data_IF_884924697255
#
_entry.id   IF_884924697255
#
_cell.length_a   1.000
_cell.length_b   1.000
_cell.length_c   1.000
_cell.angle_alpha   90.00
_cell.angle_beta   90.00
_cell.angle_gamma   90.00
#
_symmetry.space_group_name_H-M   'P 1'
#
loop_
_entity.id
_entity.type
_entity.pdbx_description
1 polymer ?
#
# COMPACT_ATOMS: atom_id res chain seq x y z
N UNK A 1 -95.01 -111.22 15.85
CA UNK A 1 -95.12 -110.64 16.69
C UNK A 1 -93.49 -110.60 17.40
N UNK A 2 -93.95 -109.25 17.36
CA UNK A 2 -92.59 -108.31 18.76
C UNK A 2 -91.06 -108.48 17.97
N UNK A 3 -90.40 -107.12 17.99
CA UNK A 3 -90.72 -105.99 18.22
C UNK A 3 -88.89 -105.31 18.52
N UNK A 4 -88.49 -104.21 18.04
CA UNK A 4 -87.69 -103.43 18.48
C UNK A 4 -86.07 -104.10 17.88
N UNK A 5 -85.19 -102.97 17.17
CA UNK A 5 -84.10 -102.64 17.06
C UNK A 5 -83.09 -101.86 18.04
N UNK A 6 -82.33 -102.00 18.73
CA UNK A 6 -81.50 -100.78 19.74
C UNK A 6 -80.09 -100.57 19.18
N UNK A 7 -79.68 -99.29 18.85
CA UNK A 7 -78.03 -99.34 18.83
C UNK A 7 -77.27 -98.95 20.25
N UNK A 8 -76.54 -99.49 20.03
CA UNK A 8 -75.27 -98.70 21.86
C UNK A 8 -74.15 -98.23 20.95
N UNK A 9 -74.23 -96.87 21.29
CA UNK A 9 -72.96 -96.26 21.07
C UNK A 9 -71.97 -96.76 22.40
N UNK A 10 -70.59 -96.59 21.49
CA UNK A 10 -69.54 -96.47 22.78
C UNK A 10 -68.40 -95.65 22.08
N UNK A 11 -68.43 -94.38 22.76
CA UNK A 11 -67.29 -92.97 22.78
C UNK A 11 -65.96 -93.87 22.76
N UNK A 12 -65.19 -93.45 22.08
CA UNK A 12 -63.51 -93.50 22.23
C UNK A 12 -62.94 -92.09 22.12
N UNK A 13 -62.08 -92.20 23.28
CA UNK A 13 -61.17 -90.93 23.47
C UNK A 13 -59.79 -90.96 22.72
N UNK A 14 -59.51 -89.54 22.51
CA UNK A 14 -58.13 -89.22 22.47
C UNK A 14 -56.94 -89.61 22.10
N UNK A 15 -56.27 -89.09 21.41
CA UNK A 15 -54.71 -88.89 21.19
C UNK A 15 -53.68 -88.68 20.01
N UNK A 16 -54.41 -87.03 19.40
CA UNK A 16 -53.25 -86.84 18.74
C UNK A 16 -52.10 -85.84 19.57
N UNK A 17 -51.25 -86.30 18.58
CA UNK A 17 -50.05 -85.52 19.02
C UNK A 17 -49.36 -84.42 18.73
N UNK A 18 -49.77 -83.04 19.34
CA UNK A 18 -49.35 -81.96 19.39
C UNK A 18 -47.76 -81.63 19.32
N UNK A 19 -47.15 -81.66 18.13
CA UNK A 19 -45.60 -81.25 18.30
C UNK A 19 -46.28 -79.58 18.38
N UNK A 20 -44.89 -79.73 19.43
CA UNK A 20 -44.86 -78.67 20.24
C UNK A 20 -43.50 -77.49 18.96
N UNK A 21 -43.57 -76.23 18.17
CA UNK A 21 -42.31 -75.91 17.97
C UNK A 21 -42.47 -74.99 18.78
N UNK A 22 -41.21 -74.66 18.80
CA UNK A 22 -40.76 -73.40 20.03
C UNK A 22 -40.97 -72.29 19.67
N UNK A 23 -41.72 -71.57 19.60
CA UNK A 23 -41.97 -69.84 19.77
C UNK A 23 -41.23 -68.95 19.78
N UNK A 24 -39.72 -69.14 18.78
CA UNK A 24 -38.81 -68.25 18.91
C UNK A 24 -39.45 -67.08 19.00
N UNK A 25 -39.67 -66.40 19.69
CA UNK A 25 -40.15 -64.44 19.93
C UNK A 25 -38.68 -64.00 19.47
N UNK A 26 -38.54 -63.39 18.18
CA UNK A 26 -37.48 -62.24 17.27
C UNK A 26 -37.93 -61.32 18.14
N UNK A 27 -37.60 -60.60 18.25
CA UNK A 27 -37.76 -58.84 18.77
C UNK A 27 -38.21 -58.24 17.18
N UNK A 28 -39.30 -57.71 16.87
CA UNK A 28 -40.17 -57.07 16.36
C UNK A 28 -38.99 -55.72 15.86
N UNK A 29 -37.84 -55.81 15.93
CA UNK A 29 -37.62 -54.70 15.21
C UNK A 29 -38.00 -54.40 13.70
N UNK A 30 -38.84 -53.36 13.95
CA UNK A 30 -39.41 -52.62 12.40
C UNK A 30 -38.02 -52.40 11.82
N UNK A 31 -37.52 -53.06 10.84
CA UNK A 31 -36.90 -52.72 9.81
C UNK A 31 -37.28 -51.65 8.80
N UNK A 32 -37.89 -50.30 9.69
CA UNK A 32 -38.09 -49.41 8.65
C UNK A 32 -37.31 -49.68 7.46
N UNK A 33 -36.68 -49.45 6.26
CA UNK A 33 -35.42 -49.74 5.39
C UNK A 33 -34.97 -48.11 5.26
N UNK A 34 -34.05 -48.37 6.10
CA UNK A 34 -33.00 -47.21 6.04
C UNK A 34 -33.09 -46.24 4.95
N UNK A 35 -34.31 -45.61 4.03
CA UNK A 35 -34.14 -45.07 2.73
C UNK A 35 -33.09 -44.38 2.67
N UNK A 36 -31.94 -45.26 2.15
CA UNK A 36 -30.29 -45.17 1.68
C UNK A 36 -30.82 -43.62 1.34
N UNK A 37 -29.58 -42.67 2.35
CA UNK A 37 -29.57 -41.33 2.08
C UNK A 37 -29.01 -40.83 1.04
N UNK A 38 -29.84 -40.74 0.01
CA UNK A 38 -29.22 -40.41 -1.54
C UNK A 38 -27.56 -40.11 -1.59
N UNK A 39 -26.95 -41.11 -1.89
CA UNK A 39 -25.49 -40.57 -1.46
C UNK A 39 -25.05 -39.06 -2.16
N UNK A 40 -23.96 -38.40 -1.26
CA UNK A 40 -23.87 -37.08 -1.96
C UNK A 40 -23.08 -37.32 -3.31
N UNK A 41 -23.30 -38.50 -4.20
CA UNK A 41 -22.44 -38.20 -5.53
C UNK A 41 -23.72 -38.34 -6.38
N UNK A 42 -25.27 -37.72 -5.88
CA UNK A 42 -26.09 -37.46 -6.95
C UNK A 42 -25.06 -35.95 -7.79
N UNK A 43 -24.37 -36.13 -8.52
CA UNK A 43 -23.92 -34.71 -9.53
C UNK A 43 -25.23 -33.80 -9.69
N UNK A 44 -25.01 -32.86 -9.16
CA UNK A 44 -26.44 -32.07 -10.06
C UNK A 44 -27.57 -32.53 -11.01
N UNK A 45 -28.56 -32.51 -10.59
CA UNK A 45 -29.34 -33.77 -11.51
C UNK A 45 -30.07 -32.28 -11.91
N UNK A 46 -29.97 -31.45 -12.72
CA UNK A 46 -30.66 -30.36 -13.69
C UNK A 46 -31.86 -31.14 -14.05
N UNK A 47 -32.89 -30.96 -13.74
CA UNK A 47 -33.81 -31.82 -13.50
C UNK A 47 -35.10 -31.34 -14.83
N UNK A 48 -34.26 -30.72 -15.60
CA UNK A 48 -35.25 -29.97 -16.39
C UNK A 48 -34.26 -29.75 -17.74
N UNK A 49 -34.94 -29.94 -19.02
CA UNK A 49 -34.22 -29.86 -20.63
C UNK A 49 -33.78 -28.54 -20.67
N UNK A 50 -34.43 -27.23 -20.01
CA UNK A 50 -33.85 -26.38 -20.06
C UNK A 50 -31.98 -25.94 -18.81
N UNK A 51 -32.61 -26.01 -17.24
CA UNK A 51 -31.17 -26.12 -16.75
C UNK A 51 -30.35 -26.69 -17.31
N UNK A 52 -30.31 -28.23 -18.47
CA UNK A 52 -29.24 -29.05 -19.28
C UNK A 52 -28.52 -27.75 -20.30
N UNK A 53 -29.14 -27.20 -20.60
CA UNK A 53 -28.81 -25.93 -21.96
C UNK A 53 -28.62 -25.00 -21.51
N UNK A 54 -28.81 -24.61 -20.14
CA UNK A 54 -28.01 -23.40 -19.57
C UNK A 54 -26.80 -23.72 -19.22
N UNK A 55 -26.66 -24.36 -18.86
CA UNK A 55 -25.43 -25.19 -17.98
C UNK A 55 -24.49 -25.97 -19.05
N UNK A 56 -24.80 -26.06 -20.03
CA UNK A 56 -24.06 -26.42 -21.29
C UNK A 56 -23.81 -25.00 -21.76
N UNK A 57 -24.53 -24.43 -22.23
CA UNK A 57 -24.18 -23.10 -22.45
C UNK A 57 -23.18 -22.04 -21.36
N UNK A 58 -23.33 -21.95 -19.96
CA UNK A 58 -22.21 -21.65 -19.57
C UNK A 58 -21.22 -22.42 -19.50
N UNK A 59 -21.06 -23.91 -19.61
CA UNK A 59 -19.70 -24.42 -19.90
C UNK A 59 -19.30 -24.29 -20.95
N UNK A 60 -19.50 -23.74 -22.24
CA UNK A 60 -19.25 -23.38 -23.64
C UNK A 60 -18.62 -22.13 -23.49
N UNK A 61 -19.43 -21.09 -22.53
CA UNK A 61 -19.20 -19.68 -22.91
C UNK A 61 -17.98 -19.40 -21.95
N UNK A 62 -17.53 -20.30 -20.37
CA UNK A 62 -17.00 -20.38 -19.57
C UNK A 62 -15.62 -20.22 -20.17
N UNK A 63 -14.59 -20.80 -21.10
CA UNK A 63 -13.26 -20.25 -21.98
C UNK A 63 -13.48 -19.37 -22.35
N UNK A 64 -14.33 -18.73 -23.00
CA UNK A 64 -14.47 -17.77 -23.56
C UNK A 64 -14.25 -16.62 -23.10
N UNK A 65 -15.03 -16.49 -22.07
CA UNK A 65 -14.65 -15.20 -21.21
C UNK A 65 -13.93 -14.80 -20.41
N UNK A 66 -13.20 -16.14 -19.75
CA UNK A 66 -11.85 -16.17 -19.11
C UNK A 66 -10.66 -16.44 -20.18
N UNK A 67 -10.67 -16.29 -21.49
CA UNK A 67 -10.16 -16.11 -22.44
C UNK A 67 -9.80 -14.73 -23.06
N UNK A 68 -10.78 -13.98 -22.96
CA UNK A 68 -11.46 -12.25 -23.13
C UNK A 68 -10.77 -11.47 -21.53
N UNK A 69 -10.76 -12.20 -20.58
CA UNK A 69 -10.84 -11.62 -18.92
C UNK A 69 -8.68 -11.59 -19.16
N UNK A 70 -8.32 -13.19 -19.54
CA UNK A 70 -6.86 -12.98 -19.76
C UNK A 70 -5.95 -12.25 -21.10
N UNK A 71 -7.01 -11.57 -22.28
CA UNK A 71 -6.73 -11.16 -23.22
C UNK A 71 -6.78 -9.39 -22.61
N UNK A 72 -7.80 -9.27 -21.47
CA UNK A 72 -7.89 -8.09 -21.00
C UNK A 72 -6.12 -7.39 -19.93
N UNK A 73 -6.14 -8.77 -19.23
CA UNK A 73 -5.14 -8.49 -18.16
C UNK A 73 -3.82 -8.42 -19.14
N UNK A 74 -3.92 -9.09 -19.89
CA UNK A 74 -2.33 -8.98 -20.63
C UNK A 74 -2.00 -7.05 -21.47
N UNK A 75 -3.41 -6.91 -22.10
CA UNK A 75 -3.55 -5.44 -22.25
C UNK A 75 -3.40 -4.11 -21.09
N UNK A 76 -3.37 -4.92 -19.85
CA UNK A 76 -3.89 -3.76 -18.84
C UNK A 76 -1.97 -3.96 -17.94
N UNK A 77 -1.83 -5.09 -18.14
CA UNK A 77 -0.39 -5.03 -17.75
C UNK A 77 0.84 -4.70 -18.42
N UNK A 78 0.55 -4.75 -20.13
CA UNK A 78 1.34 -3.54 -20.98
C UNK A 78 1.32 -2.46 -20.74
N UNK A 79 0.14 -2.13 -20.65
CA UNK A 79 -0.14 -0.75 -20.17
C UNK A 79 0.72 0.08 -18.68
N UNK A 80 0.31 -0.57 -17.93
CA UNK A 80 0.60 -0.66 -16.48
C UNK A 80 2.40 -0.52 -16.31
N UNK A 81 3.13 -1.63 -17.12
CA UNK A 81 4.22 -1.65 -17.48
C UNK A 81 5.34 -0.30 -18.19
N UNK A 82 4.00 0.35 -19.36
CA UNK A 82 4.76 1.71 -20.10
C UNK A 82 4.70 2.41 -18.69
N UNK A 83 3.80 2.91 -18.35
CA UNK A 83 4.10 3.55 -17.37
C UNK A 83 5.45 3.92 -16.40
N UNK A 84 5.46 2.52 -15.86
CA UNK A 84 6.52 2.18 -14.92
C UNK A 84 7.49 2.55 -15.31
N UNK A 85 7.74 2.19 -16.64
CA UNK A 85 8.89 2.08 -17.38
C UNK A 85 9.19 3.69 -17.78
N UNK A 86 7.64 4.58 -18.12
CA UNK A 86 8.09 5.97 -18.60
C UNK A 86 8.43 6.67 -16.62
N UNK A 87 8.26 6.24 -16.00
CA UNK A 87 8.70 7.16 -14.63
C UNK A 87 9.65 6.07 -14.13
N UNK A 88 10.56 5.39 -14.45
CA UNK A 88 11.77 4.82 -14.34
C UNK A 88 12.86 5.62 -15.46
N UNK A 89 12.49 5.79 -16.09
CA UNK A 89 13.48 6.26 -17.30
C UNK A 89 13.31 8.07 -16.94
N UNK A 90 12.24 8.53 -16.26
CA UNK A 90 12.52 10.00 -15.75
C UNK A 90 13.56 10.18 -14.45
N UNK A 91 13.43 8.93 -13.86
CA UNK A 91 14.49 9.07 -12.59
C UNK A 91 15.55 9.02 -12.58
N UNK A 92 15.74 8.33 -14.00
CA UNK A 92 17.52 8.31 -15.12
C UNK A 92 18.28 9.28 -15.24
N UNK A 93 17.04 10.78 -15.02
CA UNK A 93 17.97 11.77 -15.94
C UNK A 93 18.40 12.63 -14.47
N UNK A 94 19.80 13.05 -15.21
CA UNK A 94 20.22 14.38 -13.96
C UNK A 94 19.18 15.10 -13.41
N UNK A 95 19.30 15.60 -12.09
CA UNK A 95 18.53 16.70 -11.21
C UNK A 95 18.68 17.97 -12.36
N UNK A 96 17.16 18.64 -13.12
CA UNK A 96 17.08 19.71 -13.93
C UNK A 96 16.88 21.05 -12.65
N UNK A 97 17.45 22.35 -12.71
CA UNK A 97 16.94 23.19 -11.72
C UNK A 97 14.61 23.36 -11.82
N UNK A 98 14.42 23.72 -10.83
CA UNK A 98 13.01 23.99 -10.87
C UNK A 98 12.59 24.86 -11.40
N UNK A 99 11.78 24.31 -12.37
CA UNK A 99 11.21 26.19 -13.08
C UNK A 99 9.96 27.08 -12.43
N UNK A 100 10.03 28.29 -12.65
CA UNK A 100 9.49 29.59 -11.55
C UNK A 100 7.72 29.13 -12.28
N UNK A 101 7.44 28.64 -13.04
CA UNK A 101 5.90 28.63 -13.42
C UNK A 101 5.76 27.42 -13.41
N UNK A 102 5.56 26.85 -12.41
CA UNK A 102 4.81 25.66 -12.42
C UNK A 102 3.69 25.87 -11.75
N UNK A 103 2.87 24.97 -12.53
CA UNK A 103 1.20 25.00 -11.67
C UNK A 103 1.14 23.54 -11.05
N UNK A 104 0.10 23.23 -10.80
CA UNK A 104 -0.29 21.73 -9.68
C UNK A 104 -0.84 20.92 -11.40
N UNK A 105 -1.25 21.68 -12.55
CA UNK A 105 -1.52 20.64 -13.32
C UNK A 105 -0.31 19.95 -14.28
N UNK A 106 0.53 20.36 -14.27
CA UNK A 106 1.92 20.04 -14.86
C UNK A 106 2.58 19.13 -13.90
N UNK A 107 2.17 19.02 -12.48
CA UNK A 107 2.74 18.14 -11.95
C UNK A 107 2.71 16.63 -12.47
N UNK A 108 1.90 15.78 -12.93
CA UNK A 108 1.67 14.39 -12.95
C UNK A 108 2.23 14.19 -14.25
N UNK A 109 2.76 15.57 -15.20
CA UNK A 109 3.53 15.47 -16.51
C UNK A 109 4.94 15.24 -15.97
N UNK A 110 5.37 16.03 -15.00
CA UNK A 110 6.34 15.73 -14.47
C UNK A 110 6.90 14.94 -13.21
N UNK A 111 5.99 14.14 -12.64
CA UNK A 111 6.28 12.96 -11.71
C UNK A 111 7.42 12.42 -12.12
N UNK A 112 8.63 11.77 -11.26
CA UNK A 112 9.24 11.01 -10.94
C UNK A 112 10.44 11.60 -11.29
N UNK A 113 10.41 13.01 -11.92
CA UNK A 113 11.87 13.98 -12.01
C UNK A 113 12.05 14.48 -11.20
N UNK A 114 14.05 14.25 -11.06
CA UNK A 114 14.69 14.73 -9.76
C UNK A 114 15.33 16.22 -10.52
N UNK A 115 14.91 17.21 -9.85
CA UNK A 115 14.97 18.81 -9.38
C UNK A 115 15.99 19.23 -8.90
N UNK A 116 16.20 19.77 -8.47
CA UNK A 116 17.09 21.01 -7.79
C UNK A 116 16.46 22.36 -7.35
N UNK A 117 16.12 22.50 -6.02
CA UNK A 117 15.46 23.77 -5.48
C UNK A 117 16.61 24.62 -4.87
N UNK A 118 16.83 26.01 -5.05
CA UNK A 118 17.86 26.67 -4.30
C UNK A 118 16.83 27.65 -3.80
N UNK A 119 17.42 28.06 -2.22
CA UNK A 119 16.56 28.56 -1.16
C UNK A 119 16.48 28.31 0.56
N UNK A 120 15.63 29.04 0.90
CA UNK A 120 16.14 28.49 2.33
C UNK A 120 14.76 28.00 3.20
N UNK A 121 14.65 26.87 3.82
CA UNK A 121 13.47 26.60 5.27
C UNK A 121 12.72 27.67 5.77
N UNK A 122 11.52 28.17 5.95
CA UNK A 122 11.00 28.32 7.15
C UNK A 122 10.67 27.32 7.87
N UNK A 123 11.85 26.83 9.38
CA UNK A 123 11.33 26.32 9.95
C UNK A 123 10.16 26.37 11.09
N UNK A 124 9.62 27.74 10.59
CA UNK A 124 8.26 28.19 11.79
C UNK A 124 7.10 27.46 11.41
N UNK A 125 6.86 27.29 10.40
CA UNK A 125 6.24 26.50 9.55
C UNK A 125 6.36 25.12 9.42
N UNK A 126 7.04 24.73 10.03
CA UNK A 126 6.84 23.30 10.04
C UNK A 126 5.95 22.32 10.51
N UNK A 127 5.44 21.36 9.39
CA UNK A 127 4.53 20.65 9.61
C UNK A 127 4.35 18.99 9.53
N UNK A 128 4.04 17.91 10.14
CA UNK A 128 4.22 16.93 10.36
C UNK A 128 2.96 15.78 10.22
N UNK A 129 3.01 14.90 9.06
CA UNK A 129 2.29 14.17 8.34
C UNK A 129 2.17 12.45 9.42
N UNK A 130 1.07 11.81 10.03
CA UNK A 130 2.14 10.74 10.84
C UNK A 130 0.73 10.14 12.07
N UNK A 131 0.80 9.11 12.46
CA UNK A 131 2.33 8.30 12.73
C UNK A 131 3.05 7.74 11.63
N UNK A 132 4.01 7.60 11.80
CA UNK A 132 4.90 6.55 10.62
C UNK A 132 5.87 5.51 11.12
N UNK A 133 5.98 4.58 11.13
CA UNK A 133 7.01 3.65 11.20
C UNK A 133 8.47 3.45 10.28
N UNK A 134 9.73 3.64 10.95
CA UNK A 134 10.23 3.26 10.12
C UNK A 134 11.54 2.44 11.46
N UNK A 135 11.56 1.36 10.84
CA UNK A 135 12.48 0.15 11.53
C UNK A 135 12.23 -0.21 12.79
N UNK A 136 10.56 -0.11 12.92
CA UNK A 136 10.08 -0.62 14.18
C UNK A 136 9.89 0.50 15.02
N UNK A 137 10.44 2.56 14.88
CA UNK A 137 10.27 3.13 15.66
C UNK A 137 9.35 3.86 14.99
N UNK A 138 8.58 4.52 16.20
CA UNK A 138 7.81 5.87 15.56
C UNK A 138 8.19 7.26 15.48
N UNK A 139 7.91 8.01 14.24
CA UNK A 139 7.83 9.52 13.97
C UNK A 139 7.41 9.69 13.04
N UNK A 140 7.20 10.83 12.32
CA UNK A 140 6.26 11.27 11.20
C UNK A 140 7.03 11.99 10.08
N UNK A 141 6.89 12.06 9.13
CA UNK A 141 6.84 12.69 7.81
C UNK A 141 7.16 14.27 8.20
N UNK A 142 8.04 14.96 7.87
CA UNK A 142 8.34 15.97 8.27
C UNK A 142 8.18 16.61 6.65
N UNK A 143 6.91 17.96 6.78
CA UNK A 143 7.10 18.75 5.42
C UNK A 143 7.73 20.30 5.51
N UNK A 144 8.16 20.57 5.32
CA UNK A 144 8.67 22.38 5.59
C UNK A 144 8.34 23.26 4.14
N UNK A 145 7.66 24.52 4.04
CA UNK A 145 7.57 25.09 2.84
C UNK A 145 9.24 25.94 2.83
N UNK A 146 9.51 26.07 1.48
CA UNK A 146 11.03 26.58 1.31
C UNK A 146 10.59 27.59 0.32
N UNK A 147 11.44 28.80 0.61
CA UNK A 147 11.43 29.76 -0.18
C UNK A 147 12.46 29.79 -1.25
N UNK A 148 11.83 29.89 -2.49
CA UNK A 148 13.01 29.80 -3.31
C UNK A 148 13.51 31.01 -3.73
N UNK A 149 14.49 31.05 -3.98
CA UNK A 149 16.02 32.55 -4.09
C UNK A 149 15.23 32.38 -5.78
N UNK A 150 15.05 32.02 -6.63
CA UNK A 150 14.98 32.44 -7.79
C UNK A 150 13.48 32.98 -8.55
N UNK A 151 12.85 33.45 -6.98
CA UNK A 151 11.49 34.27 -7.62
C UNK A 151 10.30 33.13 -8.01
N UNK A 152 10.10 32.26 -7.92
CA UNK A 152 9.12 31.23 -8.19
C UNK A 152 8.12 31.04 -6.57
N UNK A 153 8.39 31.50 -5.74
CA UNK A 153 7.71 31.65 -4.55
C UNK A 153 8.08 30.34 -3.82
N UNK A 154 7.13 29.69 -2.81
CA UNK A 154 7.22 28.95 -1.72
C UNK A 154 6.98 27.71 -2.30
N UNK A 155 7.52 26.66 -2.13
CA UNK A 155 7.14 25.45 -2.39
C UNK A 155 6.64 24.41 -0.83
N UNK A 156 6.20 23.35 -1.05
CA UNK A 156 6.23 22.15 -0.13
C UNK A 156 7.50 21.21 -0.44
N UNK A 157 8.38 21.10 0.32
CA UNK A 157 9.23 20.30 0.37
C UNK A 157 9.35 19.26 1.96
N UNK A 158 8.76 17.67 1.71
CA UNK A 158 8.80 16.62 2.39
C UNK A 158 10.55 15.80 2.62
N UNK A 159 10.77 16.48 3.48
CA UNK A 159 12.24 16.40 3.79
C UNK A 159 12.19 14.95 4.54
N UNK A 160 11.36 14.51 5.09
CA UNK A 160 11.28 13.17 4.95
C UNK A 160 11.32 12.37 6.45
N UNK A 161 11.44 11.63 6.54
CA UNK A 161 11.17 10.91 8.55
C UNK A 161 11.83 11.22 9.60
N UNK A 162 10.97 11.53 10.37
CA UNK A 162 12.12 12.27 11.61
C UNK A 162 11.72 11.71 12.85
N UNK A 163 12.12 10.78 13.71
CA UNK A 163 11.79 10.35 15.31
C UNK A 163 10.64 11.44 16.06
N UNK A 164 10.06 10.75 16.58
CA UNK A 164 9.14 11.76 17.50
C UNK A 164 9.77 12.04 18.46
N UNK A 165 10.30 11.88 19.36
CA UNK A 165 11.50 12.73 20.22
C UNK A 165 12.15 13.55 20.13
N UNK A 166 12.43 13.75 18.35
CA UNK A 166 13.35 14.83 17.94
C UNK A 166 12.47 15.76 16.91
N UNK A 167 11.39 15.70 16.68
CA UNK A 167 10.30 16.58 15.92
C UNK A 167 10.78 18.19 16.61
N UNK A 168 11.01 18.07 17.84
CA UNK A 168 11.28 19.74 18.28
C UNK A 168 12.65 19.87 17.78
N UNK A 169 13.01 21.04 17.63
CA UNK A 169 14.04 21.65 16.97
C UNK A 169 15.08 21.53 17.55
N UNK A 170 14.78 22.05 19.02
CA UNK A 170 16.07 22.26 20.17
C UNK A 170 16.66 20.97 20.70
N UNK A 171 15.74 20.12 20.26
CA UNK A 171 16.60 18.46 20.27
C UNK A 171 17.13 18.25 18.93
N UNK A 172 17.22 18.35 17.87
CA UNK A 172 17.91 18.15 16.68
C UNK A 172 19.41 18.33 17.15
N UNK A 173 20.25 17.39 16.79
CA UNK A 173 22.11 17.77 16.74
C UNK A 173 22.36 17.49 15.25
N UNK A 174 23.81 18.30 14.88
CA UNK A 174 23.56 18.60 13.46
C UNK A 174 22.79 19.47 12.71
N UNK A 175 23.03 20.42 13.35
CA UNK A 175 22.12 21.62 13.07
C UNK A 175 22.39 22.16 11.29
N UNK A 176 23.52 21.92 10.99
CA UNK A 176 23.77 22.17 9.71
C UNK A 176 23.30 20.85 8.58
N UNK A 177 22.37 19.75 9.00
CA UNK A 177 22.17 18.87 8.68
C UNK A 177 20.64 18.50 8.53
N UNK A 178 19.99 18.78 10.02
CA UNK A 178 18.71 18.87 10.42
C UNK A 178 17.99 20.60 10.03
N UNK A 179 18.79 21.00 10.31
CA UNK A 179 18.44 22.76 10.07
C UNK A 179 18.97 23.55 9.36
N UNK A 180 19.41 23.34 8.22
CA UNK A 180 20.53 24.42 7.37
C UNK A 180 20.10 25.94 7.41
N UNK A 181 20.47 26.63 8.02
CA UNK A 181 19.78 27.90 7.73
C UNK A 181 21.20 28.74 6.71
N UNK A 182 20.41 29.53 6.17
CA UNK A 182 21.29 30.18 4.65
C UNK A 182 20.50 29.72 3.66
N UNK A 183 21.05 30.57 1.85
CA UNK A 183 20.51 29.92 1.30
C UNK A 183 21.01 27.81 1.05
N UNK A 184 20.37 27.46 0.77
CA UNK A 184 20.73 25.90 0.16
C UNK A 184 20.41 25.31 -0.77
N UNK A 185 21.18 24.36 -1.62
CA UNK A 185 20.30 23.82 -2.85
C UNK A 185 19.85 22.15 -2.08
N UNK A 186 19.14 21.90 -2.46
CA UNK A 186 18.15 20.64 -1.97
C UNK A 186 17.69 19.63 -3.41
N UNK A 187 18.32 18.57 -3.51
CA UNK A 187 17.82 17.71 -4.55
C UNK A 187 16.28 17.05 -4.09
N UNK A 188 15.41 17.08 -4.98
CA UNK A 188 14.37 16.45 -5.09
C UNK A 188 13.48 16.06 -5.98
N UNK A 189 12.57 15.10 -5.40
CA UNK A 189 11.94 14.26 -6.65
C UNK A 189 10.31 15.23 -6.78
N UNK A 190 10.05 15.67 -8.24
CA UNK A 190 8.62 15.76 -8.00
C UNK A 190 7.47 14.69 -7.58
N UNK A 191 6.82 14.77 -7.17
CA UNK A 191 5.90 13.55 -6.76
C UNK A 191 4.48 14.46 -6.69
N UNK A 192 2.69 13.46 -7.13
CA UNK A 192 2.03 14.05 -7.07
C UNK A 192 1.51 13.11 -5.65
N UNK A 193 0.93 13.84 -5.04
CA UNK A 193 0.24 13.90 -3.40
C UNK A 193 -0.90 13.00 -3.50
N UNK A 194 -1.45 11.90 -2.81
CA UNK A 194 -2.68 11.40 -3.06
C UNK A 194 -3.27 12.24 -2.74
N UNK A 195 -4.49 12.12 -3.55
CA UNK A 195 -5.87 12.80 -3.14
C UNK A 195 -6.40 12.35 -2.11
N UNK A 196 -7.15 13.38 -1.09
CA UNK A 196 -7.85 12.80 -0.22
C UNK A 196 -8.67 12.34 -0.38
N UNK A 197 -9.48 10.87 0.09
CA UNK A 197 -10.47 10.11 0.22
C UNK A 197 -11.64 10.43 1.10
N UNK A 198 -13.00 10.12 -0.07
CA UNK A 198 -14.44 10.43 0.75
C UNK A 198 -14.71 10.25 2.11
N UNK A 199 -13.21 9.30 2.74
CA UNK A 199 -13.87 8.69 4.39
C UNK A 199 -12.84 9.45 4.82
N UNK A 200 -12.31 9.95 4.26
CA UNK A 200 -10.58 10.83 5.76
C UNK A 200 -11.48 12.14 6.02
N UNK A 201 -10.79 11.77 7.61
CA UNK A 201 -11.66 12.85 8.54
C UNK A 201 -10.81 14.51 7.95
N UNK A 202 -10.93 15.19 8.00
CA UNK A 202 -10.96 16.44 7.87
C UNK A 202 -9.76 17.31 9.21
N UNK A 203 -8.70 17.90 8.63
CA UNK A 203 -7.95 18.51 9.58
C UNK A 203 -8.13 19.95 10.24
N UNK A 204 -8.05 19.65 11.46
CA UNK A 204 -8.17 20.48 12.41
C UNK A 204 -7.47 21.87 12.13
N UNK A 205 -7.89 22.90 11.77
CA UNK A 205 -7.06 24.02 11.53
C UNK A 205 -6.29 24.77 12.60
N UNK A 206 -4.93 25.26 12.34
CA UNK A 206 -4.03 25.60 13.53
C UNK A 206 -3.33 24.21 14.11
N UNK A 207 -3.47 23.18 13.29
CA UNK A 207 -2.47 21.86 14.34
C UNK A 207 -1.86 21.63 13.48
N UNK A 208 -0.35 21.45 13.57
CA UNK A 208 1.06 21.24 12.51
C UNK A 208 0.76 19.62 12.38
N UNK A 209 0.03 19.02 12.97
CA UNK A 209 -0.03 17.20 13.16
C UNK A 209 -1.31 17.06 12.16
N UNK A 210 -0.44 16.49 10.87
CA UNK A 210 -1.61 15.70 9.82
C UNK A 210 -1.39 14.43 10.30
N UNK A 211 -2.90 13.70 9.59
CA UNK A 211 -3.32 12.58 9.91
C UNK A 211 -2.54 11.84 8.88
N UNK A 212 -2.96 12.54 7.33
CA UNK A 212 -3.02 11.97 6.03
C UNK A 212 -1.75 12.88 4.90
N UNK A 213 -1.19 12.71 4.25
CA UNK A 213 -0.64 13.78 3.21
C UNK A 213 -1.76 14.55 2.49
N UNK A 214 -2.20 15.79 2.60
CA UNK A 214 -3.36 16.53 2.04
C UNK A 214 -2.38 17.76 1.43
N UNK A 215 -1.80 17.65 0.43
CA UNK A 215 -0.76 18.91 -0.05
C UNK A 215 -1.35 19.68 -0.27
N UNK A 216 -2.56 19.88 -0.61
CA UNK A 216 -3.82 21.13 -0.75
C UNK A 216 -3.81 22.03 0.14
N UNK A 217 -4.72 21.18 1.48
CA UNK A 217 -4.85 21.82 2.86
C UNK A 217 -3.56 22.24 3.64
N UNK A 218 -2.19 21.90 3.42
CA UNK A 218 -1.28 22.46 4.04
C UNK A 218 -0.48 23.68 3.10
N UNK A 219 -0.71 23.24 1.75
CA UNK A 219 -0.47 24.59 1.22
C UNK A 219 -1.27 25.53 1.46
N UNK A 220 -2.31 25.63 1.57
CA UNK A 220 -3.74 26.77 2.12
C UNK A 220 -3.04 27.11 3.57
N UNK A 221 -2.79 26.18 4.50
CA UNK A 221 -2.49 26.38 5.93
C UNK A 221 -0.97 27.61 5.98
N UNK A 222 -0.63 27.11 5.21
CA UNK A 222 1.03 27.76 4.97
C UNK A 222 1.00 28.93 4.26
N UNK A 223 0.19 29.12 3.12
CA UNK A 223 0.26 30.35 1.86
C UNK A 223 1.29 30.07 0.85
N UNK A 224 1.70 28.41 0.88
CA UNK A 224 2.38 28.14 -0.37
C UNK A 224 2.05 27.51 -1.18
N UNK A 225 2.36 27.30 -2.33
CA UNK A 225 1.93 26.44 -3.80
C UNK A 225 1.42 25.46 -3.31
N UNK A 226 0.66 24.52 -4.03
CA UNK A 226 0.30 22.87 -3.77
C UNK A 226 1.42 22.06 -4.40
N UNK A 227 2.54 22.61 -4.58
CA UNK A 227 3.84 22.18 -5.46
C UNK A 227 4.88 21.44 -4.14
N UNK A 228 4.15 20.19 -4.15
CA UNK A 228 4.79 18.98 -3.51
C UNK A 228 6.24 17.93 -4.26
N UNK A 229 7.37 17.96 -3.11
CA UNK A 229 8.43 17.93 -3.80
C UNK A 229 9.03 17.30 -2.86
N UNK A 230 9.84 15.85 -2.79
CA UNK A 230 10.24 15.03 -2.22
C UNK A 230 11.85 15.16 -2.16
N UNK A 231 12.46 15.34 -0.94
CA UNK A 231 13.52 15.78 -0.70
C UNK A 231 14.55 13.74 -1.00
N UNK A 232 14.89 13.98 -1.62
CA UNK A 232 16.54 12.59 -1.90
C UNK A 232 16.98 12.27 -0.67
N UNK A 233 17.02 10.94 -0.29
CA UNK A 233 17.85 10.48 0.23
C UNK A 233 19.21 10.57 0.33
N UNK A 234 20.04 11.59 1.00
CA UNK A 234 21.33 11.61 1.19
C UNK A 234 22.23 11.61 2.68
N UNK A 235 23.31 10.75 2.21
CA UNK A 235 24.05 10.69 3.74
C UNK A 235 25.40 10.96 3.64
N UNK A 236 25.68 11.76 2.54
CA UNK A 236 26.91 12.43 2.14
C UNK A 236 26.48 13.75 3.16
N UNK A 237 27.97 13.91 4.29
CA UNK A 237 27.85 15.82 5.33
C UNK A 237 28.07 16.77 4.01
N UNK A 238 27.58 17.70 4.22
CA UNK A 238 27.28 18.97 3.15
C UNK A 238 28.24 20.23 4.18
N UNK A 239 29.39 20.14 3.66
CA UNK A 239 30.05 21.58 4.58
C UNK A 239 29.82 22.44 3.88
N UNK A 240 29.39 22.56 2.82
CA UNK A 240 28.41 24.24 2.19
C UNK A 240 27.38 24.68 3.16
N UNK A 241 26.57 23.54 3.50
CA UNK A 241 25.42 24.02 4.35
C UNK A 241 26.14 24.57 5.76
N UNK A 242 27.13 24.37 5.82
CA UNK A 242 27.94 24.61 7.59
C UNK A 242 28.34 26.30 6.95
N UNK A 243 29.24 26.25 5.81
CA UNK A 243 29.97 27.77 5.67
C UNK A 243 28.61 28.57 5.69
N UNK A 244 27.76 28.05 4.90
CA UNK A 244 26.64 29.52 4.84
C UNK A 244 26.14 29.70 5.85
N UNK A 245 25.92 28.53 7.04
CA UNK A 245 25.58 29.21 8.09
C UNK A 245 26.35 30.44 8.93
N UNK A 246 27.70 29.51 8.94
CA UNK A 246 28.78 30.53 9.33
C UNK A 246 28.74 31.82 8.83
N UNK A 247 28.51 32.36 7.77
CA UNK A 247 27.95 33.20 6.56
C UNK A 247 26.98 34.49 7.01
N UNK A 248 25.65 33.38 7.63
CA UNK A 248 24.28 33.91 7.96
C UNK A 248 24.42 34.36 8.98
N UNK A 249 25.21 34.17 10.52
CA UNK A 249 25.47 34.12 11.56
C UNK A 249 26.08 36.01 11.51
N UNK A 250 27.40 35.42 10.44
CA UNK A 250 27.94 36.49 10.94
C UNK A 250 27.48 38.17 10.01
N UNK A 251 26.66 37.54 8.86
CA UNK A 251 25.64 38.75 8.79
C UNK A 251 24.63 39.56 9.68
N UNK A 252 24.40 38.39 10.40
CA UNK A 252 23.01 39.04 11.76
C UNK A 252 24.13 39.90 12.52
N UNK A 253 25.28 39.39 13.39
CA UNK A 253 26.01 39.98 13.98
C UNK A 253 26.47 40.96 13.56
N UNK A 254 27.04 41.00 12.30
CA UNK A 254 27.40 42.34 11.66
C UNK A 254 25.79 43.72 11.52
N UNK A 255 24.89 42.85 11.35
CA UNK A 255 24.05 44.27 11.07
C UNK A 255 23.34 44.61 12.62
N UNK A 256 23.80 43.22 13.92
CA UNK A 256 22.98 44.24 15.46
C UNK A 256 24.17 44.90 15.91
N UNK A 257 25.44 44.72 15.11
CA UNK A 257 26.48 45.57 15.76
C UNK A 257 26.62 46.93 15.45
N UNK A 258 25.99 47.21 13.75
CA UNK A 258 26.20 48.79 13.22
C UNK A 258 24.66 48.96 13.82
N UNK A 259 23.44 48.39 14.27
CA UNK A 259 22.46 48.56 15.10
C UNK A 259 22.74 49.15 16.28
N UNK A 260 23.52 48.26 17.67
CA UNK A 260 23.82 49.35 18.45
C UNK A 260 24.65 49.91 18.31
N UNK A 261 25.74 50.00 17.14
CA UNK A 261 26.79 51.17 17.12
C UNK A 261 25.82 52.76 16.91
N UNK A 262 24.52 52.74 16.05
CA UNK A 262 23.34 53.66 15.82
C UNK A 262 23.05 54.31 17.18
N UNK A 263 22.34 53.11 17.86
CA UNK A 263 22.03 53.37 19.35
C UNK A 263 22.71 54.33 20.03
N UNK A 264 23.88 53.44 20.21
CA UNK A 264 25.54 54.04 21.05
C UNK A 264 25.77 55.23 20.21
N UNK A 265 25.80 56.04 18.75
CA UNK A 265 25.74 57.29 18.54
C UNK A 265 24.33 58.12 19.21
N UNK A 266 23.45 57.88 19.87
CA UNK A 266 22.67 58.54 20.12
C UNK A 266 22.74 58.49 21.99
N UNK A 267 23.62 57.85 22.44
CA UNK A 267 24.56 58.12 23.18
C UNK A 267 25.61 58.95 23.52
N UNK A 268 26.03 59.31 22.90
CA UNK A 268 27.37 60.13 22.11
C UNK A 268 27.36 61.72 22.45
N UNK A 269 26.44 62.21 22.96
CA UNK A 269 26.18 63.55 23.87
C UNK A 269 26.81 63.55 24.95
N UNK A 270 26.86 62.50 25.83
CA UNK A 270 27.91 62.18 27.25
C UNK A 270 28.93 61.46 26.92
N UNK A 271 30.25 62.06 27.32
CA UNK A 271 31.35 61.85 27.38
C UNK A 271 32.71 61.40 26.55
N UNK A 272 33.40 62.26 25.92
CA UNK A 272 34.26 62.16 25.03
C UNK A 272 35.61 61.83 26.31
N UNK A 273 36.15 60.52 25.79
CA UNK A 273 37.65 60.16 26.45
C UNK A 273 38.40 59.31 25.45
N UNK A 274 39.02 59.58 24.62
CA UNK A 274 40.03 59.09 24.37
C UNK A 274 40.67 57.68 25.11
N UNK A 275 40.52 56.61 24.39
CA UNK A 275 41.52 55.52 24.25
C UNK A 275 41.60 54.70 22.94
N UNK A 276 42.31 55.32 22.27
CA UNK A 276 42.96 54.53 21.41
C UNK A 276 43.64 53.36 21.82
N UNK A 277 43.39 51.85 21.78
CA UNK A 277 44.93 50.67 21.77
C UNK A 277 44.46 49.68 21.71
N UNK A 278 44.42 48.77 20.93
CA UNK A 278 44.69 47.72 20.62
C UNK A 278 43.50 46.23 20.74
N UNK A 279 42.66 46.68 19.41
CA UNK A 279 41.90 44.92 19.32
C UNK A 279 42.83 44.39 18.20
N UNK A 280 43.92 43.99 18.58
CA UNK A 280 44.75 42.64 17.54
C UNK A 280 43.73 41.60 17.19
N UNK A 281 43.20 41.52 15.84
CA UNK A 281 42.08 40.84 15.00
C UNK A 281 43.21 39.39 15.16
N UNK A 282 43.01 38.39 16.11
CA UNK A 282 43.12 37.29 16.17
C UNK A 282 42.19 36.53 15.19
N UNK A 283 42.45 36.57 13.73
CA UNK A 283 42.24 35.89 13.06
C UNK A 283 42.51 34.61 13.15
N UNK A 284 41.96 33.73 13.73
CA UNK A 284 42.47 32.47 14.27
C UNK A 284 42.49 31.40 12.82
N UNK A 285 43.48 30.77 12.07
CA UNK A 285 42.86 30.24 10.39
C UNK A 285 42.01 29.42 11.05
N UNK A 286 40.70 29.64 9.98
CA UNK A 286 39.43 29.06 9.82
C UNK A 286 40.57 27.77 8.91
N UNK A 287 40.65 26.30 9.84
CA UNK A 287 41.34 25.34 9.43
C UNK A 287 40.50 24.83 7.65
N UNK A 288 41.00 24.98 6.64
CA UNK A 288 41.47 24.73 5.56
C UNK A 288 40.65 22.89 5.91
N UNK A 289 39.23 23.13 5.93
CA UNK A 289 39.14 21.38 5.81
C UNK A 289 38.99 21.07 4.54
N UNK A 290 40.00 20.00 4.42
CA UNK A 290 39.97 19.54 2.82
C UNK A 290 38.89 18.84 2.25
N UNK A 291 38.19 19.55 0.91
CA UNK A 291 36.36 18.87 0.77
C UNK A 291 36.11 17.99 0.11
N UNK A 292 37.58 17.30 -0.16
CA UNK A 292 37.31 16.29 -0.99
C UNK A 292 37.06 14.77 -0.49
N UNK A 293 36.72 14.55 0.68
CA UNK A 293 36.27 12.95 1.15
C UNK A 293 34.73 13.61 1.76
N UNK A 294 33.88 13.63 1.40
CA UNK A 294 32.47 13.48 1.55
C UNK A 294 32.43 12.45 2.88
N UNK A 295 32.71 12.31 4.12
CA UNK A 295 32.38 11.72 4.67
C UNK A 295 30.75 10.62 4.67
N UNK A 296 30.43 9.83 4.55
CA UNK A 296 29.40 9.22 4.62
C UNK A 296 28.87 8.84 5.79
N UNK A 297 27.57 9.21 6.25
CA UNK A 297 27.07 9.17 7.74
C UNK A 297 26.49 7.37 7.86
N UNK A 298 26.34 6.79 8.99
CA UNK A 298 25.21 5.76 9.27
C UNK A 298 23.97 6.26 9.60
N UNK A 299 22.71 6.02 8.98
CA UNK A 299 21.41 6.20 8.79
C UNK A 299 21.05 6.02 10.48
N UNK A 300 21.66 5.41 11.42
CA UNK A 300 21.41 5.09 12.44
C UNK A 300 21.56 6.40 13.12
N UNK A 301 22.72 7.23 13.00
CA UNK A 301 23.27 8.30 13.26
C UNK A 301 22.43 9.21 13.16
N UNK A 302 22.32 9.52 11.57
CA UNK A 302 20.94 10.56 11.27
C UNK A 302 19.90 10.80 11.90
N UNK A 303 19.25 9.60 12.37
CA UNK A 303 17.83 9.30 12.77
C UNK A 303 18.36 9.85 14.53
N UNK A 304 19.06 9.26 15.24
CA UNK A 304 19.26 9.43 16.52
C UNK A 304 19.70 11.40 16.65
N UNK A 305 20.66 11.92 15.63
CA UNK A 305 20.90 12.76 15.31
C UNK A 305 19.19 13.80 15.51
N UNK A 306 18.25 13.48 14.81
CA UNK A 306 17.43 14.04 13.83
C UNK A 306 17.09 14.93 13.21
N UNK A 307 17.96 14.32 11.97
CA UNK A 307 18.24 14.65 10.52
C UNK A 307 16.76 13.81 10.00
N UNK A 308 16.26 14.72 9.21
CA UNK A 308 14.82 14.14 8.57
C UNK A 308 15.73 13.44 7.38
N UNK A 309 14.97 11.96 7.65
CA UNK A 309 15.48 11.11 6.16
C UNK A 309 14.73 11.01 4.85
N UNK A 310 15.46 11.75 3.91
CA UNK A 310 14.57 11.30 2.70
C UNK A 310 14.31 10.42 2.03
N UNK A 311 13.65 10.41 0.75
CA UNK A 311 13.24 9.06 0.46
C UNK A 311 13.80 8.29 -0.52
N UNK A 312 14.08 7.23 -1.02
CA UNK A 312 14.34 6.69 -1.76
C UNK A 312 13.82 6.78 -2.98
N UNK A 313 14.30 7.36 -4.28
CA UNK A 313 13.39 7.84 -5.61
C UNK A 313 13.42 6.27 -6.10
N UNK A 314 12.23 5.63 -5.96
CA UNK A 314 11.73 4.25 -6.21
C UNK A 314 10.24 4.44 -6.75
N UNK A 315 10.05 3.74 -7.93
CA UNK A 315 8.57 3.71 -8.51
C UNK A 315 7.62 2.86 -7.65
N UNK A 316 7.08 3.02 -7.07
CA UNK A 316 5.82 2.44 -6.42
C UNK A 316 4.75 2.09 -6.87
N UNK A 317 4.98 1.03 -7.59
CA UNK A 317 3.78 0.89 -8.67
C UNK A 317 3.39 -1.07 -8.38
N UNK A 318 2.31 -1.06 -7.64
CA UNK A 318 1.86 -2.92 -7.41
C UNK A 318 1.76 -3.43 -8.50
N UNK A 319 2.52 -4.22 -9.18
CA UNK A 319 2.24 -5.30 -10.77
C UNK A 319 1.42 -6.42 -10.45
N UNK A 320 0.44 -6.89 -9.60
CA UNK A 320 -0.05 -8.54 -9.75
C UNK A 320 -0.55 -8.98 -10.82
N UNK A 321 -0.75 -8.04 -12.27
CA UNK A 321 -1.23 -8.91 -13.36
C UNK A 321 -0.97 -9.48 -14.16
N UNK A 322 0.22 -10.19 -13.88
CA UNK A 322 0.92 -11.03 -14.15
C UNK A 322 0.67 -12.62 -13.33
N UNK A 323 0.33 -12.30 -11.82
CA UNK A 323 -0.61 -13.58 -11.59
C UNK A 323 -2.08 -13.50 -12.17
N UNK A 324 -2.70 -12.35 -12.37
CA UNK A 324 -4.04 -12.98 -12.63
C UNK A 324 -4.15 -13.19 -14.43
N UNK A 325 -3.18 -12.85 -15.47
CA UNK A 325 -2.93 -13.41 -16.53
C UNK A 325 -2.68 -15.13 -16.16
N UNK A 326 -1.60 -15.36 -15.46
CA UNK A 326 -1.72 -16.81 -15.06
C UNK A 326 -3.10 -17.94 -15.00
N UNK A 327 -3.17 -17.05 -13.93
CA UNK A 327 -4.91 -17.67 -13.41
C UNK A 327 -5.80 -18.04 -14.59
N UNK A 328 -6.21 -16.48 -15.21
CA UNK A 328 -7.19 -16.64 -16.24
C UNK A 328 -6.78 -17.68 -17.27
N UNK A 329 -5.56 -17.79 -18.39
CA UNK A 329 -5.68 -18.32 -18.75
C UNK A 329 -5.07 -20.45 -18.61
N UNK A 330 -4.90 -20.04 -17.04
CA UNK A 330 -4.79 -21.95 -16.46
C UNK A 330 -6.29 -21.84 -16.17
N UNK A 331 -7.32 -21.41 -16.20
CA UNK A 331 -8.83 -21.66 -16.06
C UNK A 331 -10.01 -21.59 -17.28
N UNK A 332 -8.99 -20.81 -18.80
CA UNK A 332 -9.43 -20.87 -19.63
C UNK A 332 -9.29 -22.18 -20.14
N UNK A 333 -7.90 -22.90 -20.32
CA UNK A 333 -7.07 -23.59 -20.67
C UNK A 333 -7.95 -25.20 -20.25
N UNK A 334 -7.90 -25.00 -18.94
CA UNK A 334 -8.68 -26.24 -17.94
C UNK A 334 -10.24 -26.26 -18.89
N UNK A 335 -10.97 -25.37 -18.32
CA UNK A 335 -12.44 -25.34 -18.84
C UNK A 335 -12.80 -25.78 -20.55
N UNK A 336 -11.12 -25.62 -21.27
CA UNK A 336 -11.45 -26.12 -22.44
C UNK A 336 -11.16 -27.31 -22.68
N UNK A 337 -9.87 -27.68 -21.73
CA UNK A 337 -9.77 -29.37 -21.76
C UNK A 337 -10.92 -30.10 -21.46
N UNK A 338 -11.89 -29.51 -20.46
CA UNK A 338 -12.87 -30.23 -19.60
C UNK A 338 -14.52 -30.19 -21.31
N UNK A 339 -14.34 -29.35 -21.42
CA UNK A 339 -15.48 -29.36 -22.46
C UNK A 339 -14.94 -29.96 -23.90
N UNK A 340 -13.60 -30.29 -24.39
CA UNK A 340 -13.06 -31.33 -25.03
C UNK A 340 -13.40 -32.91 -24.85
N UNK A 341 -12.87 -32.82 -23.14
CA UNK A 341 -12.87 -34.17 -22.89
C UNK A 341 -14.45 -34.93 -22.70
N UNK A 342 -15.54 -33.60 -22.09
CA UNK A 342 -16.80 -33.87 -22.75
C UNK A 342 -17.48 -34.32 -23.74
N UNK A 343 -17.33 -33.71 -25.22
CA UNK A 343 -17.39 -33.72 -26.37
C UNK A 343 -17.37 -34.91 -26.93
N UNK A 344 -15.87 -35.58 -26.81
CA UNK A 344 -15.23 -36.72 -26.65
C UNK A 344 -16.38 -37.95 -26.53
N UNK A 345 -16.41 -38.01 -24.75
CA UNK A 345 -16.64 -38.93 -24.35
C UNK A 345 -18.56 -39.08 -24.15
N UNK A 346 -19.06 -38.32 -24.93
CA UNK A 346 -20.41 -38.01 -25.46
C UNK A 346 -21.36 -38.29 -23.96
N UNK A 347 -21.26 -38.00 -22.73
CA UNK A 347 -21.88 -38.02 -21.31
C UNK A 347 -22.65 -37.60 -21.45
N UNK A 348 -22.97 -36.27 -22.47
CA UNK A 348 -23.80 -35.24 -21.48
C UNK A 348 -25.04 -34.90 -22.95
N UNK A 349 -24.53 -36.14 -23.76
CA UNK A 349 -25.62 -36.22 -24.73
C UNK A 349 -26.73 -37.01 -24.09
N UNK A 350 -26.43 -38.37 -23.99
CA UNK A 350 -27.27 -39.75 -23.81
C UNK A 350 -27.18 -39.93 -22.65
N UNK A 351 -27.52 -39.66 -21.57
CA UNK A 351 -26.86 -39.89 -19.75
C UNK A 351 -28.34 -41.32 -20.18
N UNK A 352 -29.25 -41.24 -20.82
CA UNK A 352 -30.17 -42.37 -21.05
C UNK A 352 -29.52 -43.78 -21.30
N UNK A 353 -28.29 -43.43 -22.13
CA UNK A 353 -27.69 -44.73 -22.53
C UNK A 353 -26.82 -45.14 -21.66
N UNK A 354 -26.52 -44.43 -20.88
CA UNK A 354 -25.64 -44.80 -20.06
C UNK A 354 -26.26 -45.27 -18.77
N UNK A 355 -27.39 -44.95 -18.49
CA UNK A 355 -28.15 -45.83 -17.81
C UNK A 355 -29.10 -47.25 -18.30
N UNK A 356 -29.18 -47.31 -19.58
CA UNK A 356 -29.81 -48.81 -20.53
C UNK A 356 -28.57 -49.64 -20.03
N UNK A 357 -27.18 -48.86 -20.84
CA UNK A 357 -25.96 -49.60 -20.28
C UNK A 357 -25.86 -50.75 -19.09
N UNK A 358 -26.05 -49.64 -18.00
CA UNK A 358 -25.69 -49.97 -16.41
C UNK A 358 -26.92 -51.07 -16.31
N UNK A 359 -28.01 -50.78 -16.64
CA UNK A 359 -29.40 -51.36 -16.41
C UNK A 359 -29.06 -52.91 -17.16
N UNK A 360 -28.44 -52.99 -18.08
CA UNK A 360 -28.71 -54.37 -19.05
C UNK A 360 -27.35 -54.55 -18.60
N UNK A 361 -26.20 -54.05 -18.47
CA UNK A 361 -25.10 -55.27 -16.84
C UNK A 361 -25.40 -55.60 -15.93
N UNK A 362 -26.47 -55.48 -15.31
CA UNK A 362 -27.32 -55.82 -13.93
C UNK A 362 -27.98 -57.18 -14.17
N UNK A 363 -28.99 -56.94 -15.58
CA UNK A 363 -29.54 -57.86 -16.20
C UNK A 363 -29.22 -59.44 -16.59
N UNK A 364 -28.00 -59.36 -16.87
CA UNK A 364 -26.85 -60.65 -16.73
C UNK A 364 -26.41 -60.74 -16.00
#
# INVERSE_FOLDING_TARGET
MKLFRVGVLRKRYYGVLQKRFASVKTHNVDWNPMKSQKQLSQGIEFSGSFGRKVFFGLLCLAPIITFALGTWQTKRLKWKNKLIAECEDRLTYKPAPLPKYITKEDMPNLEYRKVLVTGHFDYSREVFVGPRLHNGIKGYNLICPFVQSNGGGEVLIDRGWIRDDKVLLNRRNLQHLSCPKGEITVECVIRVPPQKGTFSMDHEKGSRLYQYLDADAIAEELGSRPIYLQALQNFHDKPEWLKNEIEFQRGQLSQEAVEHQKKSKWAFWKTSSKDEKNLQTSSAPVPEVDFDTAEEFDPLQFINAGVPLGKIPRVDYKNNHLNYLVTWYSLSFASTVLLLYLFKTGKFLNPTEEKLKYARKIIK
#
